data_IF_376570814664
#
_entry.id   IF_376570814664
#
_cell.length_a   1.000
_cell.length_b   1.000
_cell.length_c   1.000
_cell.angle_alpha   90.00
_cell.angle_beta   90.00
_cell.angle_gamma   90.00
#
_symmetry.space_group_name_H-M   'P 1'
#
loop_
_entity.id
_entity.type
_entity.pdbx_description
1 polymer ?
#
# COMPACT_ATOMS: atom_id res chain seq x y z
N UNK A 1 -38.08 32.84 -4.02
CA UNK A 1 -38.75 33.08 -2.95
C UNK A 1 -37.83 32.23 -2.01
N UNK A 2 -36.85 33.21 -1.06
CA UNK A 2 -37.28 33.30 0.38
C UNK A 2 -37.20 32.08 1.43
N UNK A 3 -35.79 32.12 2.12
CA UNK A 3 -35.91 32.54 3.33
C UNK A 3 -34.11 32.27 3.83
N UNK A 4 -33.69 33.13 4.07
CA UNK A 4 -33.08 34.57 5.45
C UNK A 4 -33.34 33.43 6.81
N UNK A 5 -32.00 34.02 7.24
CA UNK A 5 -31.76 34.66 8.70
C UNK A 5 -31.30 33.03 9.30
N UNK A 6 -29.83 33.22 9.77
CA UNK A 6 -29.07 33.80 11.15
C UNK A 6 -29.60 33.39 12.49
N UNK A 7 -29.01 32.51 13.39
CA UNK A 7 -28.68 32.97 14.64
C UNK A 7 -27.21 33.20 14.93
N UNK A 8 -26.78 33.87 15.92
CA UNK A 8 -25.80 34.62 16.70
C UNK A 8 -25.53 34.54 17.76
N UNK A 9 -25.10 33.49 18.71
CA UNK A 9 -24.11 33.32 20.10
C UNK A 9 -23.28 33.20 20.02
N UNK A 10 -22.20 34.21 20.02
CA UNK A 10 -21.80 34.85 21.77
C UNK A 10 -21.69 34.66 22.75
N UNK A 11 -20.26 34.33 23.41
CA UNK A 11 -20.05 34.51 24.69
C UNK A 11 -19.67 32.74 25.41
N UNK A 12 -18.09 32.79 25.77
CA UNK A 12 -17.42 31.78 26.69
C UNK A 12 -16.36 33.08 26.97
N UNK A 13 -16.40 33.28 28.63
CA UNK A 13 -15.33 34.34 29.10
C UNK A 13 -14.70 33.26 29.60
N UNK A 14 -13.48 34.02 29.01
CA UNK A 14 -11.85 32.99 29.89
C UNK A 14 -11.74 34.16 30.78
N UNK A 15 -11.64 33.53 31.90
CA UNK A 15 -10.80 34.39 33.31
C UNK A 15 -9.43 33.90 32.80
N UNK A 16 -8.70 35.08 33.32
CA UNK A 16 -7.23 35.60 33.57
C UNK A 16 -6.94 34.24 35.27
N UNK A 17 -6.13 33.36 35.33
CA UNK A 17 -5.48 33.08 36.17
C UNK A 17 -4.30 33.98 35.83
N UNK A 18 -3.38 35.08 36.46
CA UNK A 18 -2.45 35.25 37.45
C UNK A 18 -1.62 34.58 38.71
N UNK A 19 -0.89 33.64 38.19
CA UNK A 19 -0.40 32.60 39.43
C UNK A 19 1.26 32.76 39.22
N UNK A 20 1.75 33.96 40.14
CA UNK A 20 3.19 33.77 40.02
C UNK A 20 3.39 32.72 41.16
N UNK A 21 4.86 32.29 41.03
CA UNK A 21 5.32 31.23 41.97
C UNK A 21 6.86 31.14 41.88
N UNK A 22 7.74 31.69 42.58
CA UNK A 22 9.08 31.29 42.64
C UNK A 22 10.23 30.57 41.94
N UNK A 23 11.18 30.46 41.33
CA UNK A 23 12.67 29.78 41.01
C UNK A 23 13.22 29.54 41.82
N UNK A 24 13.60 28.46 41.59
CA UNK A 24 15.12 28.07 41.74
C UNK A 24 15.74 27.75 40.18
N UNK A 25 16.76 28.23 39.91
CA UNK A 25 17.87 27.86 38.86
C UNK A 25 18.21 26.65 38.97
N UNK A 26 18.23 25.88 37.71
CA UNK A 26 19.12 24.66 37.32
C UNK A 26 19.43 24.65 36.05
N UNK A 27 20.53 24.44 35.67
CA UNK A 27 21.13 23.93 34.42
C UNK A 27 20.53 23.42 32.89
N UNK A 28 19.88 24.26 32.28
CA UNK A 28 19.30 23.43 30.76
C UNK A 28 20.59 22.77 29.98
N UNK A 29 20.83 21.76 29.97
CA UNK A 29 21.18 20.62 29.28
C UNK A 29 20.28 20.28 27.94
N UNK A 30 20.46 20.90 26.71
CA UNK A 30 19.63 20.22 25.15
C UNK A 30 19.01 18.90 25.42
N UNK A 31 17.69 18.61 26.31
CA UNK A 31 16.83 17.29 25.74
C UNK A 31 16.67 17.05 24.42
N UNK A 32 17.20 15.76 24.02
CA UNK A 32 16.74 15.28 22.84
C UNK A 32 15.41 14.96 22.81
N UNK A 33 14.66 15.61 21.94
CA UNK A 33 12.98 15.44 21.49
C UNK A 33 13.43 13.43 20.84
N UNK A 34 12.74 13.16 21.59
CA UNK A 34 12.53 11.43 20.70
C UNK A 34 11.15 11.91 20.39
N UNK A 35 11.00 12.41 19.08
CA UNK A 35 9.94 12.42 18.42
C UNK A 35 9.28 10.95 18.35
N UNK A 36 8.31 11.06 19.36
CA UNK A 36 7.78 9.36 19.46
C UNK A 36 6.20 9.47 18.10
N UNK A 37 6.38 8.83 17.01
CA UNK A 37 5.53 9.05 16.08
C UNK A 37 4.36 8.22 16.61
N UNK A 38 3.48 8.64 16.74
CA UNK A 38 2.20 8.35 16.97
C UNK A 38 1.98 7.16 15.75
N UNK A 39 2.27 5.86 16.33
CA UNK A 39 1.60 5.06 15.81
C UNK A 39 0.02 5.00 15.53
N UNK A 40 -0.35 5.05 14.57
CA UNK A 40 -2.04 5.24 14.40
C UNK A 40 -1.93 4.15 13.94
N UNK A 41 -2.52 3.26 14.94
CA UNK A 41 -3.31 1.57 14.34
C UNK A 41 -4.20 1.45 13.45
N UNK A 42 -3.62 0.98 11.75
CA UNK A 42 -4.17 0.47 11.29
C UNK A 42 -4.92 -0.66 11.56
N UNK A 43 -6.29 -0.26 10.80
CA UNK A 43 -7.13 -1.41 11.01
C UNK A 43 -7.13 -2.67 9.83
N UNK A 44 -7.08 -4.04 9.73
CA UNK A 44 -7.30 -4.57 8.61
C UNK A 44 -8.62 -4.69 8.16
N UNK A 45 -8.52 -4.46 6.66
CA UNK A 45 -10.31 -4.67 6.04
C UNK A 45 -9.91 -5.82 4.86
N UNK A 46 -10.89 -6.30 3.75
CA UNK A 46 -10.74 -7.35 2.96
C UNK A 46 -9.51 -7.01 1.87
N UNK A 47 -9.17 -5.27 1.32
CA UNK A 47 -8.23 -4.98 0.69
C UNK A 47 -6.98 -4.31 1.77
N UNK A 48 -7.03 -4.23 3.10
CA UNK A 48 -5.86 -3.81 4.00
C UNK A 48 -6.14 -4.92 4.88
N UNK A 49 -4.39 -5.93 4.39
CA UNK A 49 -4.06 -7.07 5.13
C UNK A 49 -2.75 -6.89 5.87
N UNK A 50 -2.53 -7.99 7.35
CA UNK A 50 -1.42 -8.21 7.42
C UNK A 50 -0.83 -9.53 8.23
N UNK A 51 -1.60 -10.21 7.18
CA UNK A 51 -1.25 -11.95 7.38
C UNK A 51 -1.52 -12.71 5.84
N UNK A 52 -0.87 -13.69 5.88
CA UNK A 52 -0.78 -14.58 4.64
C UNK A 52 -2.17 -14.79 4.41
N UNK A 53 -2.82 -15.24 4.92
CA UNK A 53 -4.47 -15.61 4.95
C UNK A 53 -5.24 -14.82 4.38
N UNK A 54 -5.19 -13.77 4.64
CA UNK A 54 -5.63 -12.56 4.28
C UNK A 54 -4.96 -12.05 2.77
N UNK A 55 -3.69 -11.99 2.74
CA UNK A 55 -2.97 -11.69 1.25
C UNK A 55 -3.28 -12.40 0.15
N UNK A 56 -3.29 -13.55 0.36
CA UNK A 56 -4.04 -15.06 -0.43
C UNK A 56 -5.35 -14.71 -1.14
N UNK A 57 -6.76 -14.89 0.09
CA UNK A 57 -7.40 -14.27 0.07
C UNK A 57 -8.05 -13.17 -0.97
N UNK A 58 -7.25 -12.20 -0.84
CA UNK A 58 -7.37 -10.47 -0.81
C UNK A 58 -6.95 -10.74 -2.63
N UNK A 59 -5.69 -11.52 -3.03
CA UNK A 59 -4.98 -11.52 -4.39
C UNK A 59 -6.29 -12.98 -5.13
N UNK A 60 -6.95 -13.27 -4.52
CA UNK A 60 -7.62 -14.38 -5.42
C UNK A 60 -8.67 -13.99 -5.90
N UNK A 61 -9.02 -14.53 -7.15
CA UNK A 61 -10.87 -14.65 -7.82
C UNK A 61 -11.66 -13.48 -7.01
N UNK A 62 -11.92 -14.17 -5.74
CA UNK A 62 -13.05 -13.87 -4.54
C UNK A 62 -12.50 -12.52 -3.92
N UNK A 63 -11.38 -11.50 -4.22
CA UNK A 63 -10.35 -10.63 -3.49
C UNK A 63 -11.28 -9.13 -4.45
N UNK A 64 -10.79 -8.19 -4.09
CA UNK A 64 -10.27 -6.85 -4.12
C UNK A 64 -9.41 -5.73 -5.53
N UNK A 65 -9.98 -4.97 -6.47
CA UNK A 65 -9.21 -4.52 -6.92
C UNK A 65 -7.99 -3.82 -6.39
N UNK A 66 -7.72 -3.47 -5.58
CA UNK A 66 -6.31 -3.32 -5.16
C UNK A 66 -5.94 -3.71 -3.23
N UNK A 67 -5.26 -4.55 -2.81
CA UNK A 67 -4.71 -4.87 -1.80
C UNK A 67 -3.15 -4.27 -1.40
N UNK A 68 -3.57 -3.97 -0.09
CA UNK A 68 -2.12 -3.22 0.87
C UNK A 68 -1.48 -4.23 1.81
N UNK A 69 -0.68 -3.96 1.89
CA UNK A 69 -0.18 -4.82 3.31
C UNK A 69 0.34 -3.88 4.26
N UNK A 70 0.28 -4.07 5.98
CA UNK A 70 0.31 -2.81 7.29
C UNK A 70 2.21 -3.36 7.34
N UNK A 71 2.27 -4.56 7.27
CA UNK A 71 4.00 -5.49 7.46
C UNK A 71 4.33 -5.90 6.67
N UNK A 72 5.29 -6.32 6.96
CA UNK A 72 5.74 -7.66 6.22
C UNK A 72 5.05 -9.07 6.18
N UNK A 73 4.82 -9.75 5.02
CA UNK A 73 3.95 -10.55 5.16
C UNK A 73 5.14 -11.86 4.20
N UNK A 74 5.35 -12.82 4.94
CA UNK A 74 5.51 -13.98 4.13
C UNK A 74 4.16 -15.43 3.89
N UNK A 75 4.62 -16.03 2.71
CA UNK A 75 3.52 -17.12 2.80
C UNK A 75 4.78 -18.39 2.70
N UNK A 76 4.28 -19.58 2.90
CA UNK A 76 4.87 -20.77 3.04
C UNK A 76 4.35 -21.27 1.55
N UNK A 77 3.52 -20.87 0.74
CA UNK A 77 2.61 -21.65 -0.22
C UNK A 77 3.04 -20.35 -1.56
N UNK A 78 2.97 -21.04 -2.87
CA UNK A 78 3.13 -20.55 -3.96
C UNK A 78 1.50 -19.34 -3.85
N UNK A 79 1.58 -18.22 -4.43
CA UNK A 79 0.06 -17.60 -4.28
C UNK A 79 -0.23 -17.62 -5.79
N UNK A 80 -1.63 -17.53 -6.52
CA UNK A 80 -1.88 -16.67 -7.59
C UNK A 80 -2.72 -15.46 -7.79
N UNK A 81 -2.63 -14.47 -8.44
CA UNK A 81 -3.07 -13.42 -8.75
C UNK A 81 -4.33 -13.20 -9.63
N UNK A 82 -5.51 -13.52 -9.22
CA UNK A 82 -6.67 -13.86 -10.27
C UNK A 82 -7.90 -13.45 -10.71
N UNK A 83 -8.61 -13.29 -10.98
CA UNK A 83 -10.17 -12.37 -11.24
C UNK A 83 -9.80 -11.24 -12.23
N UNK A 84 -10.87 -10.45 -12.72
CA UNK A 84 -11.18 -9.35 -13.41
C UNK A 84 -11.67 -8.49 -12.41
N UNK A 85 -11.23 -7.52 -12.38
CA UNK A 85 -11.41 -6.09 -11.43
C UNK A 85 -11.38 -4.70 -12.16
N UNK A 86 -12.36 -4.16 -11.94
CA UNK A 86 -12.40 -2.51 -12.08
C UNK A 86 -11.85 -1.63 -10.86
N UNK A 87 -11.15 -0.35 -11.78
CA UNK A 87 -10.91 0.61 -10.82
C UNK A 87 -11.58 1.12 -10.17
N UNK A 88 -11.78 1.42 -8.78
CA UNK A 88 -12.99 1.32 -7.63
C UNK A 88 -13.94 0.66 -7.77
N UNK A 89 -13.49 -0.56 -8.02
CA UNK A 89 -15.23 -1.38 -8.45
C UNK A 89 -15.97 -0.82 -9.53
N UNK A 90 -15.96 -0.01 -10.46
CA UNK A 90 -16.71 0.58 -10.94
C UNK A 90 -16.77 0.14 -12.75
N UNK A 91 -17.58 -1.16 -12.77
CA UNK A 91 -17.85 -1.73 -14.49
C UNK A 91 -17.44 -0.73 -15.55
N UNK A 92 -17.36 0.55 -15.19
CA UNK A 92 -17.40 1.18 -16.66
C UNK A 92 -15.68 1.67 -16.54
N UNK A 93 -15.37 1.51 -16.26
CA UNK A 93 -13.51 2.12 -15.86
C UNK A 93 -13.03 0.83 -16.57
N UNK A 94 -11.82 1.05 -16.34
CA UNK A 94 -10.73 -0.18 -16.99
C UNK A 94 -10.51 -0.66 -15.99
N UNK A 95 -10.03 -2.13 -16.51
CA UNK A 95 -9.55 -3.48 -15.95
C UNK A 95 -8.73 -2.88 -14.97
N UNK A 96 -7.99 -3.49 -13.45
CA UNK A 96 -7.14 -2.93 -12.83
C UNK A 96 -6.94 -3.50 -11.58
N UNK A 97 -5.82 -4.21 -11.40
CA UNK A 97 -5.66 -4.78 -10.50
C UNK A 97 -4.08 -4.17 -9.66
N UNK A 98 -4.35 -4.34 -8.07
CA UNK A 98 -2.79 -3.70 -7.76
C UNK A 98 -2.27 -4.31 -6.34
N UNK A 99 -1.37 -4.92 -5.91
CA UNK A 99 -0.61 -4.79 -5.08
C UNK A 99 0.03 -3.62 -3.88
N UNK A 100 0.36 -4.02 -2.97
CA UNK A 100 0.87 -2.05 -2.14
C UNK A 100 1.22 -2.55 -1.60
N UNK A 101 2.78 -3.44 -1.23
CA UNK A 101 3.35 -3.69 -0.04
C UNK A 101 3.66 -2.10 0.64
N UNK A 102 3.05 -1.55 1.25
CA UNK A 102 3.01 0.12 1.83
C UNK A 102 1.73 0.69 2.53
N UNK A 103 2.09 1.65 3.03
CA UNK A 103 0.69 2.88 3.76
C UNK A 103 1.46 3.97 3.31
N UNK A 104 0.39 4.60 3.40
CA UNK A 104 0.53 6.17 2.54
C UNK A 104 -0.54 7.39 3.49
N UNK A 105 -0.17 8.04 3.43
CA UNK A 105 -1.16 9.74 3.63
C UNK A 105 -2.01 10.25 2.78
N UNK A 106 -2.89 10.90 3.21
CA UNK A 106 -3.91 11.56 2.59
C UNK A 106 -3.95 11.98 1.37
N UNK A 107 -2.40 12.39 0.95
CA UNK A 107 -1.83 13.55 0.25
C UNK A 107 -1.36 11.98 -0.74
N UNK A 108 -1.52 11.02 -0.59
CA UNK A 108 -1.03 9.43 -1.39
C UNK A 108 0.66 9.38 -1.36
N UNK A 109 1.15 9.93 -0.68
CA UNK A 109 2.62 9.92 -0.07
C UNK A 109 3.20 8.99 0.63
N UNK A 110 3.38 7.82 -0.15
CA UNK A 110 4.22 6.84 0.39
C UNK A 110 5.24 6.95 1.76
N UNK A 111 4.45 6.00 3.21
CA UNK A 111 4.86 6.53 4.08
C UNK A 111 6.16 4.81 4.43
N UNK A 112 5.49 3.86 4.98
CA UNK A 112 6.33 3.02 4.90
C UNK A 112 6.25 1.76 3.79
N UNK A 113 7.17 0.75 3.43
CA UNK A 113 7.21 -0.08 2.98
C UNK A 113 7.16 -1.39 3.20
N UNK A 114 6.66 -2.40 2.70
CA UNK A 114 6.80 -3.57 3.39
C UNK A 114 7.33 -4.54 2.31
N UNK A 115 7.65 -5.91 3.07
CA UNK A 115 7.92 -6.89 1.98
C UNK A 115 6.71 -8.51 2.01
N UNK A 116 6.57 -8.71 0.74
CA UNK A 116 5.71 -9.62 0.62
C UNK A 116 6.74 -11.07 -0.19
N UNK A 117 7.35 -11.90 0.87
CA UNK A 117 7.91 -13.23 0.74
C UNK A 117 7.04 -13.94 0.06
N UNK A 118 7.04 -14.71 -1.08
CA UNK A 118 6.43 -15.89 -1.08
C UNK A 118 7.41 -16.97 -2.11
N UNK A 119 7.69 -17.93 -2.19
CA UNK A 119 7.99 -18.81 -2.94
C UNK A 119 7.61 -18.76 -4.74
N UNK A 120 6.33 -18.49 -5.09
CA UNK A 120 5.89 -18.08 -6.53
C UNK A 120 5.16 -17.04 -6.10
N UNK A 121 4.70 -16.15 -7.04
CA UNK A 121 3.40 -15.83 -7.34
C UNK A 121 2.94 -15.55 -8.65
N UNK A 122 2.04 -16.17 -9.12
CA UNK A 122 1.41 -16.42 -10.78
C UNK A 122 0.48 -15.49 -10.97
N UNK A 123 0.71 -14.13 -11.92
CA UNK A 123 -0.69 -13.88 -12.10
C UNK A 123 -0.80 -13.98 -13.21
N UNK A 124 -2.59 -14.05 -13.35
CA UNK A 124 -3.43 -14.48 -14.20
C UNK A 124 -4.47 -13.25 -14.32
N UNK A 125 -4.39 -12.17 -13.74
CA UNK A 125 -5.26 -10.91 -13.66
C UNK A 125 -4.19 -10.06 -14.71
N UNK A 126 -5.43 -9.54 -15.46
CA UNK A 126 -4.65 -8.59 -16.44
C UNK A 126 -4.67 -7.25 -15.76
N UNK A 127 -3.42 -6.09 -16.09
CA UNK A 127 -3.15 -4.96 -15.58
C UNK A 127 -2.65 -5.05 -14.04
N UNK A 128 -2.37 -5.98 -13.68
CA UNK A 128 -1.45 -6.49 -12.62
C UNK A 128 -0.32 -5.50 -12.63
N UNK A 129 -0.63 -4.61 -10.81
CA UNK A 129 0.61 -4.15 -11.00
C UNK A 129 0.63 -4.09 -9.22
N UNK A 130 2.14 -3.87 -9.28
CA UNK A 130 3.14 -3.91 -7.98
C UNK A 130 3.58 -2.74 -8.31
N UNK A 131 3.03 -1.75 -7.40
CA UNK A 131 2.90 -0.49 -6.66
C UNK A 131 3.89 -0.20 -5.36
N UNK A 132 5.25 0.51 -5.30
CA UNK A 132 6.07 0.59 -4.15
C UNK A 132 6.51 -0.80 -3.65
N UNK A 133 7.01 -0.66 -2.25
CA UNK A 133 7.45 -1.89 -1.90
C UNK A 133 8.89 -3.08 -1.97
N UNK A 134 8.44 -4.29 -1.59
CA UNK A 134 9.26 -5.37 -2.09
C UNK A 134 8.25 -6.47 -2.26
N UNK A 135 8.72 -7.76 -3.31
CA UNK A 135 7.96 -8.95 -3.57
C UNK A 135 9.41 -9.75 -3.41
N UNK A 136 9.61 -10.59 -2.38
CA UNK A 136 10.81 -11.43 -2.65
C UNK A 136 10.23 -13.06 -2.85
N UNK A 137 10.47 -13.10 -4.21
CA UNK A 137 10.20 -14.51 -4.67
C UNK A 137 10.16 -14.40 -6.29
N UNK A 138 9.81 -15.59 -6.80
CA UNK A 138 9.63 -15.74 -8.24
C UNK A 138 8.12 -15.08 -8.97
N UNK A 139 8.31 -14.67 -10.02
CA UNK A 139 7.15 -14.00 -10.54
C UNK A 139 6.92 -14.59 -11.80
N UNK A 140 5.36 -15.32 -12.25
CA UNK A 140 5.28 -15.86 -13.39
C UNK A 140 3.98 -15.10 -13.77
N UNK A 141 4.35 -14.45 -15.43
CA UNK A 141 3.34 -13.37 -15.87
C UNK A 141 2.66 -14.35 -16.96
N UNK A 142 1.34 -14.68 -16.93
CA UNK A 142 0.70 -14.93 -17.62
C UNK A 142 -0.58 -14.49 -18.43
N UNK A 143 -0.85 -12.99 -17.96
CA UNK A 143 -1.50 -11.99 -17.97
C UNK A 143 -0.77 -10.49 -18.57
N UNK A 144 -1.73 -9.88 -19.49
CA UNK A 144 -1.52 -9.07 -19.95
C UNK A 144 -1.27 -7.76 -19.29
N UNK A 145 -0.44 -7.21 -19.72
CA UNK A 145 -0.17 -5.50 -19.01
C UNK A 145 0.70 -5.57 -17.49
N UNK A 146 1.19 -6.35 -17.01
CA UNK A 146 2.02 -6.50 -15.69
C UNK A 146 2.57 -5.30 -15.48
N UNK A 147 2.46 -4.52 -14.32
CA UNK A 147 3.95 -3.10 -14.34
C UNK A 147 4.18 -3.44 -13.04
N UNK A 148 5.80 -2.98 -12.89
CA UNK A 148 6.14 -2.75 -11.84
C UNK A 148 6.96 -1.47 -12.02
N UNK A 149 6.12 -0.79 -10.76
CA UNK A 149 6.24 0.96 -10.55
C UNK A 149 8.41 1.11 -10.22
N UNK A 150 8.59 2.36 -10.71
CA UNK A 150 10.19 2.59 -10.66
C UNK A 150 10.09 2.33 -9.16
N UNK A 151 9.47 2.59 -7.67
CA UNK A 151 9.27 2.54 -6.84
C UNK A 151 9.57 1.49 -5.84
N UNK A 152 9.04 0.22 -6.72
CA UNK A 152 8.58 -1.54 -6.39
C UNK A 152 10.19 -1.82 -6.89
N UNK A 153 10.05 -2.82 -6.00
CA UNK A 153 11.05 -4.25 -5.97
C UNK A 153 10.95 -5.47 -6.49
N UNK A 154 11.69 -6.23 -7.09
CA UNK A 154 11.20 -7.58 -6.94
C UNK A 154 12.72 -8.26 -6.85
N UNK A 155 12.77 -8.43 -5.50
CA UNK A 155 13.80 -10.16 -5.45
C UNK A 155 13.42 -11.17 -5.40
N UNK A 156 14.16 -11.00 -6.78
CA UNK A 156 13.55 -12.51 -7.75
C UNK A 156 13.33 -12.16 -8.86
N UNK A 157 13.17 -13.84 -9.70
CA UNK A 157 13.42 -13.41 -11.39
C UNK A 157 11.71 -13.10 -11.57
N UNK A 158 11.56 -13.31 -13.30
CA UNK A 158 10.29 -12.42 -13.84
C UNK A 158 10.38 -13.56 -15.11
N UNK A 159 9.23 -14.33 -14.97
CA UNK A 159 9.16 -15.29 -16.10
C UNK A 159 7.72 -14.82 -17.19
N UNK A 160 7.95 -15.04 -18.25
CA UNK A 160 6.89 -14.72 -19.25
C UNK A 160 6.55 -15.66 -19.75
N UNK A 161 4.83 -16.23 -19.11
CA UNK A 161 4.52 -17.26 -20.06
C UNK A 161 4.35 -16.88 -21.79
N UNK A 162 4.80 -15.93 -22.38
CA UNK A 162 4.71 -15.87 -23.97
C UNK A 162 5.29 -14.03 -24.18
N UNK A 163 6.08 -14.10 -25.53
CA UNK A 163 6.74 -12.66 -25.99
C UNK A 163 5.36 -11.69 -25.59
N UNK A 164 4.27 -11.91 -26.48
CA UNK A 164 3.04 -11.14 -26.22
C UNK A 164 3.07 -9.83 -24.92
N UNK A 165 2.77 -11.12 -23.76
CA UNK A 165 3.04 -10.25 -22.30
C UNK A 165 4.08 -9.53 -21.80
N UNK A 166 5.23 -10.56 -22.51
CA UNK A 166 6.43 -9.86 -22.04
C UNK A 166 6.41 -8.28 -22.51
N UNK A 167 6.00 -8.10 -24.01
CA UNK A 167 5.87 -7.23 -24.76
C UNK A 167 4.99 -5.46 -23.95
N UNK A 168 3.82 -6.30 -23.20
CA UNK A 168 2.78 -5.22 -22.55
C UNK A 168 3.26 -4.88 -21.09
N UNK A 169 4.33 -6.02 -20.86
CA UNK A 169 4.74 -5.65 -19.48
C UNK A 169 5.69 -4.23 -19.42
N UNK A 170 5.12 -3.32 -17.94
CA UNK A 170 5.95 -2.39 -18.03
C UNK A 170 6.68 -2.46 -16.40
N UNK A 171 7.98 -2.61 -16.59
CA UNK A 171 9.20 -2.70 -15.53
C UNK A 171 9.67 -1.30 -15.44
N UNK A 172 9.59 -0.54 -14.82
CA UNK A 172 10.28 0.44 -14.68
C UNK A 172 11.04 0.43 -12.84
N UNK A 173 10.60 -0.63 -11.89
CA UNK A 173 11.47 -0.65 -11.10
C UNK A 173 12.37 -1.75 -11.06
N UNK A 174 13.05 -2.19 -9.91
CA UNK A 174 14.38 -3.15 -9.95
C UNK A 174 14.06 -4.41 -10.12
N UNK A 175 14.42 -5.21 -10.07
CA UNK A 175 14.97 -6.85 -10.29
C UNK A 175 15.83 -7.21 -10.47
N UNK A 176 16.15 -7.89 -9.07
CA UNK A 176 17.47 -8.44 -8.67
C UNK A 176 17.72 -9.84 -9.39
N UNK A 177 17.00 -10.58 -9.98
CA UNK A 177 17.30 -11.50 -10.57
C UNK A 177 16.83 -11.68 -12.24
N UNK A 178 16.67 -12.44 -13.07
CA UNK A 178 16.57 -12.40 -14.75
C UNK A 178 15.34 -11.86 -15.02
N UNK A 179 15.18 -11.70 -16.27
CA UNK A 179 13.77 -11.39 -17.22
C UNK A 179 13.97 -12.17 -18.10
N UNK A 180 13.07 -13.21 -18.39
CA UNK A 180 13.68 -14.55 -19.22
C UNK A 180 11.76 -14.78 -19.81
N UNK A 181 12.09 -15.72 -21.12
CA UNK A 181 10.23 -16.04 -21.72
C UNK A 181 10.60 -17.43 -20.80
N UNK A 182 9.28 -17.88 -20.86
CA UNK A 182 9.68 -19.61 -19.82
C UNK A 182 8.11 -19.90 -20.15
N UNK A 183 8.58 -21.10 -21.54
CA UNK A 183 6.77 -21.58 -22.22
C UNK A 183 6.45 -22.44 -21.16
#
# INVERSE_FOLDING_TARGET
MKTKSILLSLAVVASLFVGCGKQPASNTAPKTETKTEAKTDATTTASIVDNADALTKALSKEGTWIVATLNDVTLDKEIVVEGEFHDKNDASKAIYRKLAPYTQDDDHKVLERFTVTVPKMTVKSENFKVQAGIVKGDIYVEAKGFTLTKDATIDGNIYYASEDLQKTAKVEGKVTGKQELKK
#
